data_IF_964530481743
#
_entry.id   IF_964530481743
#
_cell.length_a   1.000
_cell.length_b   1.000
_cell.length_c   1.000
_cell.angle_alpha   90.00
_cell.angle_beta   90.00
_cell.angle_gamma   90.00
#
_symmetry.space_group_name_H-M   'P 1'
#
loop_
_entity.id
_entity.type
_entity.pdbx_description
1 polymer ?
#
# COMPACT_ATOMS: atom_id res chain seq x y z
N UNK A 1 10.62 36.24 6.98
CA UNK A 1 9.27 36.19 6.42
C UNK A 1 8.86 33.97 6.81
N UNK A 2 9.25 33.87 7.98
CA UNK A 2 8.85 32.43 8.07
C UNK A 2 7.29 32.13 7.64
N UNK A 3 7.80 31.08 6.61
CA UNK A 3 6.98 29.84 5.79
C UNK A 3 6.17 29.23 7.27
N UNK A 4 5.19 29.36 7.93
CA UNK A 4 4.89 28.44 8.46
C UNK A 4 4.69 27.21 7.99
N UNK A 5 5.24 26.21 8.28
CA UNK A 5 5.52 24.88 7.67
C UNK A 5 4.27 24.07 8.52
N UNK A 6 3.50 23.96 7.13
CA UNK A 6 2.14 23.35 7.97
C UNK A 6 2.24 21.92 8.02
N UNK A 7 2.96 21.83 9.16
CA UNK A 7 3.87 19.96 9.78
C UNK A 7 2.36 18.89 9.73
N UNK A 8 1.14 19.46 9.32
CA UNK A 8 0.16 18.49 9.76
C UNK A 8 0.21 17.64 8.69
N UNK A 9 0.38 18.14 7.51
CA UNK A 9 0.11 17.07 5.76
C UNK A 9 1.47 16.07 5.89
N UNK A 10 2.75 16.17 6.70
CA UNK A 10 3.92 15.43 6.38
C UNK A 10 3.41 14.60 7.44
N UNK A 11 3.08 14.83 8.48
CA UNK A 11 2.49 14.11 10.30
C UNK A 11 1.52 13.03 9.30
N UNK A 12 -0.06 13.20 8.32
CA UNK A 12 -0.55 12.49 8.63
C UNK A 12 0.10 11.27 7.44
N UNK A 13 0.56 11.88 6.68
CA UNK A 13 1.55 10.64 5.74
C UNK A 13 2.19 9.84 6.26
N UNK A 14 3.13 10.19 7.45
CA UNK A 14 3.71 9.38 8.32
C UNK A 14 3.14 8.54 9.32
N UNK A 15 2.02 8.95 9.60
CA UNK A 15 1.09 7.71 10.38
C UNK A 15 0.46 6.79 8.89
N UNK A 16 0.07 7.09 7.97
CA UNK A 16 -0.46 6.45 7.19
C UNK A 16 0.86 5.57 6.84
N UNK A 17 1.73 6.19 6.93
CA UNK A 17 3.11 4.87 6.38
C UNK A 17 3.16 4.38 7.45
N UNK A 18 3.03 4.15 8.82
CA UNK A 18 3.41 3.63 9.84
C UNK A 18 2.23 2.35 10.24
N UNK A 19 0.69 2.50 9.47
CA UNK A 19 -0.39 1.87 9.22
C UNK A 19 0.16 0.75 8.18
N UNK A 20 0.69 1.20 7.22
CA UNK A 20 1.28 0.19 6.20
C UNK A 20 2.10 -0.66 6.48
N UNK A 21 3.09 0.08 7.43
CA UNK A 21 4.28 -0.85 7.98
C UNK A 21 3.91 -1.94 8.71
N UNK A 22 2.70 -1.71 9.58
CA UNK A 22 2.37 -2.00 10.89
C UNK A 22 1.63 -3.63 10.21
N UNK A 23 1.06 -3.25 9.47
CA UNK A 23 0.03 -4.14 8.36
C UNK A 23 1.15 -5.06 7.76
N UNK A 24 2.42 -4.42 7.08
CA UNK A 24 3.52 -5.52 6.59
C UNK A 24 3.95 -6.83 7.60
N UNK A 25 4.45 -5.87 8.71
CA UNK A 25 5.26 -6.27 9.79
C UNK A 25 4.21 -7.29 10.57
N UNK A 26 2.99 -7.25 10.65
CA UNK A 26 1.98 -8.18 11.20
C UNK A 26 1.41 -9.64 9.99
N UNK A 27 1.14 -9.17 8.95
CA UNK A 27 1.32 -10.18 8.15
C UNK A 27 2.06 -11.11 7.42
N UNK A 28 3.60 -10.27 7.28
CA UNK A 28 4.59 -11.21 6.38
C UNK A 28 5.64 -11.53 7.51
N UNK A 29 5.94 -10.75 8.44
CA UNK A 29 6.80 -10.94 9.47
C UNK A 29 6.72 -11.51 10.38
N UNK A 30 5.82 -11.29 10.86
CA UNK A 30 5.47 -11.95 12.29
C UNK A 30 4.82 -13.30 11.64
N UNK A 31 4.65 -13.41 10.18
CA UNK A 31 4.21 -15.31 9.60
C UNK A 31 3.20 -15.11 9.30
N UNK A 32 2.21 -14.27 9.62
CA UNK A 32 -0.08 -14.86 9.69
C UNK A 32 -0.23 -15.63 8.34
N UNK A 33 0.74 -14.75 6.83
CA UNK A 33 0.47 -15.22 5.90
C UNK A 33 0.66 -16.12 5.26
N UNK A 34 1.88 -17.03 6.31
CA UNK A 34 2.24 -18.02 6.37
C UNK A 34 1.75 -19.39 6.82
N UNK A 35 0.99 -18.94 7.75
CA UNK A 35 0.09 -19.39 8.35
C UNK A 35 -0.96 -20.16 8.09
N UNK A 36 -1.57 -18.98 7.74
CA UNK A 36 -3.08 -18.83 6.49
C UNK A 36 -2.58 -20.38 5.48
N UNK A 37 -1.77 -20.09 4.85
CA UNK A 37 -1.15 -20.96 3.93
C UNK A 37 -1.05 -22.67 4.44
N UNK A 38 -0.49 -22.32 5.30
CA UNK A 38 0.45 -23.86 5.42
C UNK A 38 -0.99 -24.03 6.29
N UNK A 39 -1.70 -23.98 6.86
CA UNK A 39 -3.15 -24.28 7.54
C UNK A 39 -4.07 -24.65 6.07
N UNK A 40 -4.32 -23.91 4.98
CA UNK A 40 -4.76 -23.95 4.02
C UNK A 40 -4.67 -25.63 3.42
N UNK A 41 -3.02 -25.61 3.22
CA UNK A 41 -2.43 -26.46 2.24
C UNK A 41 -2.69 -27.70 3.24
N UNK A 42 -2.51 -27.91 4.30
CA UNK A 42 -2.70 -29.14 5.51
C UNK A 42 -4.06 -29.41 5.73
N UNK A 43 -4.97 -28.56 5.61
CA UNK A 43 -6.32 -28.80 5.26
C UNK A 43 -6.58 -29.42 4.13
N UNK A 44 -6.30 -29.46 3.24
CA UNK A 44 -6.50 -30.00 1.78
C UNK A 44 -5.71 -30.90 1.35
N UNK A 45 -4.49 -31.40 2.52
CA UNK A 45 -3.84 -32.96 2.10
C UNK A 45 -2.46 -32.20 0.78
N UNK A 46 -2.67 -31.17 1.17
CA UNK A 46 -1.71 -30.09 -0.61
C UNK A 46 0.00 -29.98 0.01
N UNK A 47 0.41 -30.24 1.35
CA UNK A 47 1.34 -29.58 1.68
C UNK A 47 2.80 -29.60 0.85
N UNK A 48 2.76 -30.79 0.18
CA UNK A 48 3.86 -31.18 -0.58
C UNK A 48 3.93 -30.16 -2.32
N UNK A 49 2.93 -29.53 -1.80
CA UNK A 49 2.99 -28.49 -3.69
C UNK A 49 3.83 -27.63 -3.13
N UNK A 50 3.96 -27.10 -2.15
CA UNK A 50 5.08 -26.00 -2.11
C UNK A 50 6.75 -26.17 -3.25
N UNK A 51 6.76 -27.86 -2.87
CA UNK A 51 8.13 -27.95 -3.69
C UNK A 51 8.22 -27.40 -5.00
N UNK A 52 6.76 -27.50 -5.62
CA UNK A 52 6.73 -26.86 -7.19
C UNK A 52 6.89 -25.48 -7.43
N UNK A 53 7.72 -24.95 -8.53
CA UNK A 53 7.97 -23.64 -8.62
C UNK A 53 6.66 -22.84 -8.30
N UNK A 54 5.29 -23.44 -9.11
CA UNK A 54 4.47 -22.93 -9.65
C UNK A 54 3.46 -22.42 -8.09
N UNK A 55 4.08 -23.38 -7.17
CA UNK A 55 3.28 -23.06 -5.91
C UNK A 55 3.60 -22.32 -5.05
N UNK A 56 5.18 -21.88 -5.20
CA UNK A 56 5.58 -20.67 -4.56
C UNK A 56 5.47 -19.51 -5.21
N UNK A 57 5.50 -19.39 -6.61
CA UNK A 57 4.67 -18.11 -7.17
C UNK A 57 3.39 -17.90 -6.65
N UNK A 58 2.09 -19.15 -6.46
CA UNK A 58 1.12 -18.82 -6.07
C UNK A 58 1.01 -17.94 -4.62
N UNK A 59 2.10 -18.66 -3.84
CA UNK A 59 2.45 -17.88 -2.66
C UNK A 59 2.83 -16.81 -2.59
N UNK A 60 3.67 -16.46 -3.38
CA UNK A 60 3.92 -15.19 -3.72
C UNK A 60 2.68 -13.97 -3.67
N UNK A 61 1.60 -14.18 -4.51
CA UNK A 61 0.78 -13.73 -5.67
C UNK A 61 -0.39 -13.52 -3.88
N UNK A 62 -0.42 -14.50 -3.09
CA UNK A 62 -1.18 -14.41 -1.56
C UNK A 62 -0.42 -13.82 -1.21
N UNK A 63 0.86 -13.20 -0.64
CA UNK A 63 1.48 -12.58 0.02
C UNK A 63 1.28 -10.78 -0.74
N UNK A 64 1.13 -10.51 -1.61
CA UNK A 64 0.66 -9.57 -2.39
C UNK A 64 -0.51 -8.98 -2.32
N UNK A 65 -1.67 -10.16 -2.37
CA UNK A 65 -3.21 -9.73 -2.38
C UNK A 65 -3.57 -9.37 -1.02
N UNK A 66 -2.81 -10.48 -0.01
CA UNK A 66 -2.95 -10.23 1.69
C UNK A 66 -2.28 -9.57 2.36
N UNK A 67 -0.98 -9.09 1.90
CA UNK A 67 0.06 -8.23 2.76
C UNK A 67 -0.13 -7.01 1.73
N UNK A 68 0.37 -6.40 0.87
CA UNK A 68 0.96 -5.64 0.55
C UNK A 68 -0.06 -4.74 -0.33
N UNK A 69 -1.10 -5.31 -0.74
CA UNK A 69 -2.12 -4.39 -1.16
C UNK A 69 -3.36 -3.67 -0.15
N UNK A 70 -3.89 -4.91 1.11
CA UNK A 70 -4.34 -3.81 2.11
C UNK A 70 -3.61 -3.54 3.19
N UNK A 71 -2.10 -3.32 3.08
CA UNK A 71 -1.30 -2.17 3.91
C UNK A 71 -1.41 -1.24 2.98
N UNK A 72 -1.70 -1.15 1.49
CA UNK A 72 -1.00 0.06 1.12
C UNK A 72 -2.86 0.89 1.26
N UNK A 73 -3.85 -0.27 1.34
CA UNK A 73 -5.07 0.60 1.14
C UNK A 73 -5.93 0.84 2.50
N UNK A 74 -5.29 0.20 3.68
CA UNK A 74 -5.69 1.28 4.82
C UNK A 74 -5.00 2.17 5.65
N UNK A 75 -3.39 2.42 4.77
CA UNK A 75 -2.77 3.54 5.09
C UNK A 75 -3.22 4.75 4.27
N UNK A 76 -3.39 4.35 2.97
CA UNK A 76 -3.95 5.65 2.16
C UNK A 76 -4.99 5.53 2.56
N UNK A 77 -6.19 4.79 3.03
CA UNK A 77 -7.60 5.50 3.42
C UNK A 77 -6.87 6.27 4.65
N UNK A 78 -6.56 6.24 5.27
CA UNK A 78 -6.30 6.92 6.79
C UNK A 78 -5.67 8.69 6.17
N UNK A 79 -4.75 8.04 5.14
CA UNK A 79 -4.02 9.31 5.18
C UNK A 79 -4.86 10.28 3.41
N UNK A 80 -6.21 9.38 2.95
CA UNK A 80 -6.93 10.46 2.41
C UNK A 80 -8.51 10.87 3.31
N UNK A 81 -8.05 10.50 4.30
CA UNK A 81 -9.15 10.68 5.15
C UNK A 81 -8.92 12.43 5.80
N UNK A 82 -7.48 12.42 6.10
CA UNK A 82 -6.74 14.06 6.97
C UNK A 82 -6.45 14.35 5.28
N UNK A 83 -5.99 14.24 4.70
CA UNK A 83 -5.10 14.73 3.35
C UNK A 83 -6.09 15.34 2.58
N UNK A 84 -6.57 16.31 2.21
CA UNK A 84 -7.33 16.65 0.89
C UNK A 84 -6.88 16.98 0.05
N UNK A 85 -5.79 18.18 0.45
CA UNK A 85 -4.71 18.91 -0.58
C UNK A 85 -4.09 18.12 -1.98
N UNK A 86 -4.25 18.04 -2.75
CA UNK A 86 -2.62 17.29 -3.45
C UNK A 86 -2.55 15.64 -3.39
N UNK A 87 -4.10 15.53 -3.42
CA UNK A 87 -4.03 13.92 -2.60
C UNK A 87 -3.93 12.76 -3.76
N UNK A 88 -3.31 12.95 -4.88
CA UNK A 88 -2.83 12.31 -5.59
C UNK A 88 -1.03 12.11 -5.48
N UNK A 89 -0.52 13.34 -5.20
CA UNK A 89 0.87 13.22 -4.96
C UNK A 89 1.09 12.90 -3.03
N UNK A 90 0.35 13.19 -2.35
CA UNK A 90 0.38 12.97 -1.48
C UNK A 90 -0.08 11.54 -0.73
N UNK A 91 -0.75 10.69 -1.62
CA UNK A 91 -0.82 9.28 -1.26
C UNK A 91 0.34 8.03 -1.78
N UNK A 92 1.09 9.10 -1.93
CA UNK A 92 2.69 8.05 -2.24
C UNK A 92 3.54 7.80 -1.43
N UNK A 93 3.12 9.07 -0.32
CA UNK A 93 4.61 8.91 0.71
C UNK A 93 4.12 7.90 1.98
N UNK A 94 1.98 7.35 2.09
CA UNK A 94 2.96 6.73 2.99
C UNK A 94 2.81 5.16 2.62
N UNK A 95 2.71 5.10 1.00
CA UNK A 95 3.05 3.66 0.58
C UNK A 95 4.64 3.49 0.98
N UNK A 96 5.31 4.66 0.52
CA UNK A 96 6.98 4.51 -0.26
C UNK A 96 7.26 4.26 1.89
N UNK A 97 7.31 5.09 2.51
CA UNK A 97 7.27 5.35 3.87
C UNK A 97 6.85 3.67 4.59
N UNK A 98 5.65 3.26 4.41
CA UNK A 98 5.42 1.70 5.17
C UNK A 98 6.52 1.23 4.47
N UNK A 99 6.88 0.72 3.09
CA UNK A 99 7.63 0.09 2.19
C UNK A 99 9.50 0.40 3.08
N UNK A 100 9.38 1.34 3.35
CA UNK A 100 11.12 1.79 3.23
C UNK A 100 11.58 0.96 4.51
N UNK A 101 10.53 1.38 5.48
CA UNK A 101 10.44 0.64 6.99
C UNK A 101 11.07 -1.02 6.84
N UNK A 102 9.65 -1.33 6.02
CA UNK A 102 9.55 -2.81 6.17
C UNK A 102 10.74 -3.52 5.43
N UNK A 103 11.50 -2.74 4.12
CA UNK A 103 12.81 -3.06 3.58
C UNK A 103 13.63 -2.84 4.27
N UNK A 104 14.11 -2.04 5.16
CA UNK A 104 14.97 -1.49 5.98
C UNK A 104 15.27 -2.79 7.25
N UNK A 105 13.79 -2.77 7.72
CA UNK A 105 13.76 -3.85 8.46
C UNK A 105 14.18 -5.37 8.25
N UNK A 106 13.83 -5.98 6.94
CA UNK A 106 14.50 -7.03 6.24
C UNK A 106 16.10 -6.93 6.19
N UNK A 107 16.23 -5.76 5.72
CA UNK A 107 17.96 -5.48 5.55
C UNK A 107 18.87 -6.13 6.83
N UNK A 108 18.14 -5.32 8.04
CA UNK A 108 19.03 -5.81 9.15
C UNK A 108 18.82 -6.55 9.87
N UNK A 109 17.80 -7.62 9.00
CA UNK A 109 17.67 -8.87 9.81
C UNK A 109 18.03 -10.06 8.81
N UNK A 110 17.97 -10.33 7.79
CA UNK A 110 18.86 -11.12 6.58
C UNK A 110 19.99 -11.01 6.25
N UNK A 111 20.69 -9.49 5.82
CA UNK A 111 21.29 -8.80 5.09
C UNK A 111 21.13 -9.02 3.28
N UNK A 112 21.71 -8.04 3.11
CA UNK A 112 21.83 -7.54 2.10
C UNK A 112 21.87 -9.02 0.93
N UNK A 113 20.58 -9.58 0.05
CA UNK A 113 20.92 -10.08 -1.08
C UNK A 113 20.64 -9.85 -2.67
N UNK A 114 21.69 -9.83 -3.41
CA UNK A 114 21.44 -9.13 -4.70
C UNK A 114 20.28 -9.72 -5.28
N UNK A 115 19.60 -10.91 -5.17
CA UNK A 115 18.23 -11.12 -5.78
C UNK A 115 16.98 -10.19 -5.18
N UNK A 116 17.57 -9.41 -4.25
CA UNK A 116 16.21 -9.03 -3.55
C UNK A 116 15.61 -7.71 -4.56
N UNK A 117 16.78 -6.97 -5.43
CA UNK A 117 16.72 -5.67 -5.81
C UNK A 117 15.23 -5.89 -6.58
N UNK A 118 15.04 -7.06 -7.11
CA UNK A 118 14.39 -7.46 -9.15
C UNK A 118 13.41 -7.52 -8.27
N UNK A 119 13.03 -8.17 -6.88
CA UNK A 119 11.54 -8.63 -6.29
C UNK A 119 10.85 -7.18 -5.55
N UNK A 120 11.09 -6.20 -5.46
CA UNK A 120 10.88 -5.04 -4.67
C UNK A 120 9.92 -3.87 -6.06
N UNK A 121 10.21 -4.37 -6.74
CA UNK A 121 9.23 -3.66 -7.50
C UNK A 121 7.87 -3.62 -8.01
N UNK A 122 7.57 -5.00 -7.77
CA UNK A 122 6.14 -5.49 -7.50
C UNK A 122 5.51 -5.26 -6.49
N UNK A 123 6.01 -5.82 -5.11
CA UNK A 123 5.35 -4.87 -4.27
C UNK A 123 5.12 -3.57 -3.90
N UNK A 124 6.10 -2.73 -4.48
CA UNK A 124 5.62 -1.47 -4.28
C UNK A 124 4.64 -0.70 -4.94
N UNK A 125 4.32 -1.58 -6.66
CA UNK A 125 3.17 -1.09 -7.73
C UNK A 125 2.07 -1.66 -6.34
N UNK A 126 2.28 -2.66 -6.23
CA UNK A 126 0.85 -3.07 -5.19
C UNK A 126 0.52 -2.41 -4.01
N UNK A 127 1.56 -2.11 -3.40
CA UNK A 127 1.08 -1.14 -2.13
C UNK A 127 1.05 0.32 -2.84
N UNK A 128 1.19 1.27 -3.94
CA UNK A 128 0.79 2.36 -4.15
C UNK A 128 -0.38 2.27 -5.26
N UNK A 129 -1.08 0.90 -5.50
CA UNK A 129 -2.34 0.75 -6.18
C UNK A 129 -3.19 0.66 -4.71
N UNK A 130 -3.26 -0.45 -3.45
CA UNK A 130 -3.70 0.18 -2.34
C UNK A 130 -3.78 1.07 -1.82
N UNK A 131 -2.99 2.02 -1.76
CA UNK A 131 -2.75 3.62 -0.99
C UNK A 131 -3.90 4.51 -1.81
N UNK A 132 -3.49 4.56 -3.10
CA UNK A 132 -4.47 4.89 -4.39
C UNK A 132 -6.02 4.65 -4.01
N UNK A 133 -6.42 3.47 -3.70
CA UNK A 133 -7.51 2.33 -3.93
C UNK A 133 -8.31 3.36 -2.49
N UNK A 134 -7.65 3.29 -1.57
CA UNK A 134 -7.73 3.28 -0.46
C UNK A 134 -7.98 4.63 -0.02
N UNK A 135 -7.04 5.85 -0.47
CA UNK A 135 -7.33 7.49 -0.41
C UNK A 135 -8.35 7.85 -1.47
N UNK A 136 -8.64 7.45 -2.45
CA UNK A 136 -9.88 8.07 -3.11
C UNK A 136 -11.27 7.03 -3.06
N UNK A 137 -11.37 5.98 -2.08
CA UNK A 137 -12.76 5.42 -1.46
C UNK A 137 -13.26 6.79 -0.54
N UNK A 138 -12.42 7.21 -0.02
CA UNK A 138 -12.67 8.62 1.16
C UNK A 138 -12.95 9.34 0.41
N UNK A 139 -12.27 10.03 -0.62
CA UNK A 139 -12.71 11.07 -1.61
C UNK A 139 -13.38 11.12 -2.64
N UNK A 140 -14.11 9.76 -2.96
CA UNK A 140 -14.94 9.89 -4.33
C UNK A 140 -15.63 11.13 -4.67
N UNK A 141 -16.32 11.46 -3.38
CA UNK A 141 -17.55 12.58 -3.62
C UNK A 141 -16.89 13.57 -4.20
N UNK A 142 -16.27 13.72 -3.52
CA UNK A 142 -15.55 15.44 -3.29
C UNK A 142 -15.00 15.64 -4.73
N UNK A 143 -14.26 14.53 -5.37
CA UNK A 143 -14.04 14.37 -7.15
C UNK A 143 -14.90 14.50 -8.04
N UNK A 144 -16.26 13.98 -7.72
CA UNK A 144 -17.36 13.91 -8.66
C UNK A 144 -17.80 14.96 -8.77
N UNK A 145 -17.65 15.92 -7.75
CA UNK A 145 -18.46 17.24 -7.65
C UNK A 145 -17.41 18.39 -8.41
N UNK A 146 -16.37 18.18 -8.43
CA UNK A 146 -15.23 19.36 -8.75
C UNK A 146 -15.42 19.03 -10.37
N UNK A 147 -15.15 17.62 -10.82
CA UNK A 147 -15.07 17.26 -12.51
C UNK A 147 -16.40 17.55 -13.35
N UNK A 148 -17.78 17.03 -12.29
CA UNK A 148 -18.80 17.64 -12.94
C UNK A 148 -19.18 19.55 -12.89
N UNK A 149 -17.97 20.40 -11.96
CA UNK A 149 -18.54 21.72 -12.10
C UNK A 149 -17.70 21.92 -13.22
N UNK A 150 -16.83 21.22 -13.03
CA UNK A 150 -15.48 21.91 -14.19
C UNK A 150 -16.13 21.60 -15.96
N UNK A 151 -16.83 20.54 -15.69
CA UNK A 151 -17.44 20.61 -17.08
C UNK A 151 -18.70 21.12 -16.98
N UNK A 152 -19.48 21.69 -16.20
CA UNK A 152 -20.50 22.79 -16.44
C UNK A 152 -20.02 23.83 -17.14
N UNK A 153 -18.59 24.55 -16.32
CA UNK A 153 -17.98 25.55 -17.01
C UNK A 153 -17.61 25.77 -18.15
N UNK A 154 -17.12 24.27 -18.51
CA UNK A 154 -16.65 24.36 -20.22
C UNK A 154 -17.79 24.18 -21.22
N UNK A 155 -19.05 24.15 -20.55
CA UNK A 155 -20.42 24.26 -21.85
C UNK A 155 -20.77 25.55 -21.30
N UNK A 156 -20.84 26.60 -20.30
CA UNK A 156 -20.91 27.82 -20.25
C UNK A 156 -20.32 28.98 -20.32
N UNK A 157 -18.84 28.57 -20.53
CA UNK A 157 -18.04 29.59 -21.59
C UNK A 157 -17.80 29.51 -22.86
N UNK A 158 -18.24 28.66 -23.76
CA UNK A 158 -18.48 28.18 -25.44
C UNK A 158 -19.86 29.12 -25.93
N UNK A 159 -20.44 30.00 -25.81
CA UNK A 159 -21.46 31.07 -26.37
C UNK A 159 -21.02 31.87 -26.13
#
# INVERSE_FOLDING_TARGET
MSEKINLRIPLHAFIGGFICFGIIFLSKDLGLVWMFVDWLLKSSNCIGALIFEEARIGYYLITLGLTYLPSGFLGGLYAGYKIKDNLKVNLIFPGFIGFAFSASLEYFYMGLRADYMMGLLIPILVIFSGTYLGGYTINWRVEEKLEEEKISLLFKGGN
#
